data_IF_033388576664
#
_entry.id   IF_033388576664
#
_cell.length_a   1.000
_cell.length_b   1.000
_cell.length_c   1.000
_cell.angle_alpha   90.00
_cell.angle_beta   90.00
_cell.angle_gamma   90.00
#
_symmetry.space_group_name_H-M   'P 1'
#
loop_
_entity.id
_entity.type
_entity.pdbx_description
1 polymer ?
#
# COMPACT_ATOMS: atom_id res chain seq x y z
N UNK A 1 -21.77 -7.26 8.36
CA UNK A 1 -20.23 -6.16 8.47
C UNK A 1 -18.82 -6.55 8.02
N UNK A 2 -18.32 -5.74 7.16
CA UNK A 2 -17.16 -6.70 6.77
C UNK A 2 -15.72 -5.27 7.06
N UNK A 3 -15.42 -5.93 8.22
CA UNK A 3 -14.14 -4.95 8.84
C UNK A 3 -12.88 -4.76 7.79
N UNK A 4 -12.31 -3.50 7.49
CA UNK A 4 -10.99 -3.31 7.09
C UNK A 4 -10.36 -3.17 8.40
N UNK A 5 -9.07 -4.21 8.17
CA UNK A 5 -7.75 -4.53 8.95
C UNK A 5 -6.58 -4.12 8.60
N UNK A 6 -5.24 -3.44 9.08
CA UNK A 6 -4.29 -2.80 8.47
C UNK A 6 -3.95 -2.56 9.55
N UNK A 7 -1.75 -2.95 9.59
CA UNK A 7 -1.34 -2.13 10.94
C UNK A 7 -0.90 -1.78 10.42
N UNK A 8 -0.15 -0.37 11.04
CA UNK A 8 0.87 0.72 10.78
C UNK A 8 2.12 0.54 11.39
N UNK A 9 3.10 0.47 11.09
CA UNK A 9 4.15 -0.20 11.36
C UNK A 9 4.77 1.11 12.35
N UNK A 10 4.98 2.25 11.69
CA UNK A 10 5.29 3.77 12.33
C UNK A 10 4.58 5.00 12.24
N UNK A 11 4.23 5.45 13.44
CA UNK A 11 3.15 7.61 12.86
C UNK A 11 4.38 8.10 13.82
N UNK A 12 4.85 8.92 13.31
CA UNK A 12 5.34 10.36 13.96
C UNK A 12 4.87 11.41 13.77
N UNK A 13 4.42 11.83 15.02
CA UNK A 13 4.21 13.36 14.86
C UNK A 13 5.19 13.93 15.19
N UNK A 14 5.40 15.13 14.33
CA UNK A 14 5.80 16.36 14.19
C UNK A 14 6.20 17.70 14.91
N UNK A 15 6.68 18.62 15.70
CA UNK A 15 6.52 19.75 16.31
C UNK A 15 5.49 20.87 15.36
N UNK A 16 5.61 20.72 14.29
CA UNK A 16 4.69 21.27 13.48
C UNK A 16 3.27 21.20 13.14
N UNK A 17 3.25 19.61 13.94
CA UNK A 17 1.73 19.39 14.10
C UNK A 17 1.28 18.31 13.03
N UNK A 18 2.27 17.94 11.90
CA UNK A 18 2.29 16.75 11.13
C UNK A 18 2.22 15.62 11.47
N UNK A 19 1.97 14.54 11.04
CA UNK A 19 1.77 13.22 10.91
C UNK A 19 2.63 12.42 10.12
N UNK A 20 3.73 12.04 10.33
CA UNK A 20 4.35 11.03 9.02
C UNK A 20 3.99 9.54 9.63
N UNK A 21 3.36 8.65 8.79
CA UNK A 21 3.07 7.47 8.58
C UNK A 21 4.12 6.78 7.96
N UNK A 22 5.24 5.67 8.53
CA UNK A 22 6.10 4.77 7.57
C UNK A 22 5.80 3.47 7.76
N UNK A 23 5.80 2.68 6.82
CA UNK A 23 5.80 1.40 6.70
C UNK A 23 6.96 1.06 5.94
N UNK A 24 7.86 -0.04 6.64
CA UNK A 24 8.89 -0.90 6.37
C UNK A 24 8.80 -1.74 5.40
N UNK A 25 9.21 -2.02 4.55
CA UNK A 25 9.51 -2.75 3.46
C UNK A 25 11.34 -3.04 3.31
N UNK A 26 11.09 -4.37 3.28
CA UNK A 26 12.64 -5.38 2.79
C UNK A 26 13.09 -5.40 1.15
N UNK A 27 13.83 -5.07 0.73
CA UNK A 27 14.31 -5.42 -0.40
C UNK A 27 16.03 -5.55 -0.72
N UNK A 28 16.65 -6.24 -1.82
CA UNK A 28 18.27 -6.45 -2.08
C UNK A 28 18.55 -5.40 -2.43
N UNK A 29 17.94 -4.54 -3.25
CA UNK A 29 19.04 -3.26 -4.33
C UNK A 29 18.06 -2.45 -3.88
N UNK A 30 16.81 -1.80 -3.60
CA UNK A 30 15.67 -0.56 -3.51
C UNK A 30 14.71 -1.25 -4.67
N UNK A 31 13.99 -0.04 -4.73
CA UNK A 31 12.97 -0.06 -5.76
C UNK A 31 13.25 0.85 -7.27
N UNK A 32 12.45 0.64 -7.83
CA UNK A 32 12.91 1.55 -9.24
C UNK A 32 11.58 2.49 -9.08
N UNK A 33 11.59 3.49 -10.14
CA UNK A 33 10.65 4.28 -10.38
C UNK A 33 9.13 3.68 -10.53
N UNK A 34 8.99 2.65 -11.58
CA UNK A 34 8.08 1.76 -11.62
C UNK A 34 7.24 1.48 -10.49
N UNK A 35 8.17 0.60 -9.28
CA UNK A 35 7.55 -0.12 -8.65
C UNK A 35 7.11 1.31 -7.20
N UNK A 36 8.10 2.26 -7.34
CA UNK A 36 7.25 3.50 -6.28
C UNK A 36 6.68 4.16 -6.61
N UNK A 37 5.74 4.06 -8.08
CA UNK A 37 4.30 4.31 -8.45
C UNK A 37 3.23 3.26 -8.43
N UNK A 38 3.68 2.26 -8.50
CA UNK A 38 3.01 1.05 -8.39
C UNK A 38 1.79 1.45 -8.07
N UNK A 39 0.10 1.74 -8.45
CA UNK A 39 -0.73 1.51 -7.42
C UNK A 39 -0.75 0.72 -6.55
N UNK A 40 -0.97 -0.80 -6.99
CA UNK A 40 -0.91 -2.12 -6.32
C UNK A 40 -0.31 -1.87 -4.86
N UNK A 41 0.53 -1.20 -4.81
CA UNK A 41 2.08 -1.01 -3.88
C UNK A 41 1.55 -0.08 -3.37
N UNK A 42 1.25 1.40 -3.64
CA UNK A 42 1.19 2.55 -2.84
C UNK A 42 0.13 2.63 -2.65
N UNK A 43 -1.13 2.49 -3.00
CA UNK A 43 -2.43 2.28 -2.44
C UNK A 43 -2.61 1.57 -0.88
N UNK A 44 -1.55 0.87 -0.46
CA UNK A 44 -1.36 0.27 1.17
C UNK A 44 -1.68 1.96 1.67
N UNK A 45 -0.07 2.49 1.93
CA UNK A 45 -0.33 3.96 2.77
C UNK A 45 -1.30 4.79 1.77
N UNK A 46 -1.77 5.06 0.65
CA UNK A 46 -3.58 5.77 0.39
C UNK A 46 -4.33 5.27 1.77
N UNK A 47 -4.51 4.01 1.88
CA UNK A 47 -5.72 3.59 2.41
C UNK A 47 -5.27 3.83 4.50
N UNK A 48 -3.91 3.48 4.44
CA UNK A 48 -3.05 4.07 5.76
C UNK A 48 -3.63 5.35 6.53
N UNK A 49 -3.61 6.00 4.83
CA UNK A 49 -3.58 7.69 5.35
C UNK A 49 -5.43 8.05 5.51
N UNK A 50 -6.30 7.35 4.86
CA UNK A 50 -7.49 7.44 4.74
C UNK A 50 -8.35 7.52 5.69
N UNK A 51 -8.10 6.19 6.64
CA UNK A 51 -8.30 5.59 7.75
C UNK A 51 -7.96 6.22 8.74
N UNK A 52 -6.68 6.57 9.08
CA UNK A 52 -6.01 7.12 10.15
C UNK A 52 -6.65 8.62 10.04
N UNK A 53 -6.55 9.28 9.59
CA UNK A 53 -7.44 10.66 9.13
C UNK A 53 -8.55 10.28 9.77
N UNK A 54 -9.69 9.54 9.17
CA UNK A 54 -10.67 9.56 9.82
C UNK A 54 -11.10 8.97 11.59
N UNK A 55 -10.28 8.46 11.57
CA UNK A 55 -10.17 7.09 13.19
C UNK A 55 -10.00 8.59 14.09
N UNK A 56 -8.85 9.52 13.97
CA UNK A 56 -8.35 10.38 15.01
C UNK A 56 -8.72 11.82 14.66
N UNK A 57 -9.92 11.94 13.47
CA UNK A 57 -10.41 13.34 13.42
C UNK A 57 -9.56 14.18 12.71
N UNK A 58 -8.08 13.58 12.02
CA UNK A 58 -7.14 14.44 11.66
C UNK A 58 -7.27 15.00 10.19
N UNK A 59 -6.90 16.27 10.08
CA UNK A 59 -6.83 16.42 8.22
C UNK A 59 -6.08 15.91 7.68
N UNK A 60 -6.53 15.19 6.84
CA UNK A 60 -5.92 14.35 5.38
C UNK A 60 -4.30 15.57 5.26
N UNK A 61 -4.77 16.51 4.85
CA UNK A 61 -3.09 17.30 4.57
C UNK A 61 -2.39 17.29 5.75
N UNK A 62 -2.71 17.34 6.79
CA UNK A 62 -1.60 17.12 7.92
C UNK A 62 -1.03 15.95 8.13
N UNK A 63 -1.70 14.68 7.03
CA UNK A 63 -0.80 13.07 7.10
C UNK A 63 -0.03 13.02 5.73
N UNK A 64 1.10 12.83 5.99
CA UNK A 64 2.15 12.20 5.12
C UNK A 64 2.99 10.83 5.22
N UNK A 65 2.80 9.87 3.99
CA UNK A 65 3.10 8.71 4.01
C UNK A 65 4.50 8.35 3.26
N UNK A 66 4.75 7.76 3.73
CA UNK A 66 6.93 6.91 3.38
C UNK A 66 7.01 5.78 3.63
N UNK A 67 7.25 5.00 2.52
CA UNK A 67 8.06 3.83 2.65
C UNK A 67 9.33 3.92 2.58
N UNK A 68 9.95 3.16 4.19
CA UNK A 68 10.90 3.02 4.55
C UNK A 68 11.81 1.77 4.28
N UNK A 69 12.31 1.59 2.87
CA UNK A 69 13.42 0.41 2.93
C UNK A 69 14.25 0.19 3.38
N UNK A 70 14.49 -1.01 3.48
CA UNK A 70 15.83 -1.86 4.11
C UNK A 70 16.37 -2.42 3.28
N UNK A 71 17.46 -1.97 2.46
CA UNK A 71 18.43 -2.64 1.31
C UNK A 71 19.79 -3.76 2.20
N UNK A 72 18.94 -4.78 2.20
CA UNK A 72 19.51 -6.19 2.82
C UNK A 72 20.91 -6.44 1.97
N UNK A 73 21.35 -5.83 0.94
CA UNK A 73 22.62 -6.57 -0.10
C UNK A 73 23.31 -5.03 0.12
N UNK A 74 22.78 -4.16 0.44
CA UNK A 74 23.75 -2.76 -0.03
C UNK A 74 24.86 -2.74 0.68
N UNK A 75 26.39 -2.05 0.17
CA UNK A 75 27.43 -1.93 0.98
C UNK A 75 27.25 0.09 1.82
N UNK A 76 26.25 0.49 1.18
CA UNK A 76 26.23 2.04 2.04
C UNK A 76 24.80 2.25 1.80
N UNK A 77 24.02 3.28 2.72
CA UNK A 77 23.02 3.20 2.42
C UNK A 77 21.66 2.23 2.77
N UNK A 78 22.09 1.81 3.49
CA UNK A 78 20.97 0.55 4.08
C UNK A 78 19.12 1.00 4.30
N UNK A 79 19.47 2.12 4.78
CA UNK A 79 17.87 2.65 4.34
C UNK A 79 17.27 3.68 3.86
N UNK A 80 16.41 3.71 2.66
CA UNK A 80 16.14 4.87 2.00
C UNK A 80 14.62 5.16 2.08
N UNK A 81 14.48 5.74 2.53
CA UNK A 81 12.77 6.69 2.64
C UNK A 81 12.36 7.86 1.59
N UNK A 82 10.99 7.29 1.09
CA UNK A 82 10.50 8.36 0.17
C UNK A 82 9.21 8.27 0.46
N UNK A 83 8.51 9.89 -0.13
CA UNK A 83 7.10 9.86 -0.12
C UNK A 83 6.35 9.45 -0.73
N UNK A 84 5.13 8.87 -0.53
CA UNK A 84 4.46 8.62 -1.38
C UNK A 84 2.74 9.67 -1.08
N UNK A 85 2.47 10.42 -2.54
CA UNK A 85 1.43 11.29 -2.20
C UNK A 85 0.11 10.56 -2.80
N UNK A 86 -0.78 10.82 -1.57
CA UNK A 86 -2.43 10.36 -1.65
C UNK A 86 -3.01 11.40 -1.56
N UNK A 87 -3.90 12.04 -2.94
CA UNK A 87 -4.59 13.40 -3.37
C UNK A 87 -5.47 12.70 -3.16
N UNK A 88 -6.64 13.46 -2.96
CA UNK A 88 -8.19 13.13 -2.78
C UNK A 88 -8.31 11.86 -4.19
N UNK A 89 -8.00 12.50 -5.20
CA UNK A 89 -8.67 11.58 -6.27
C UNK A 89 -7.77 9.78 -6.41
N UNK A 90 -6.25 10.00 -5.93
CA UNK A 90 -5.86 8.44 -5.66
C UNK A 90 -6.73 7.51 -4.50
N UNK A 91 -7.16 8.72 -3.53
CA UNK A 91 -7.89 7.89 -2.56
C UNK A 91 -9.23 7.39 -3.36
N UNK A 92 -9.51 7.90 -3.65
CA UNK A 92 -10.86 7.20 -4.30
C UNK A 92 -10.94 6.09 -5.21
N UNK A 93 -9.50 5.99 -5.63
CA UNK A 93 -9.28 5.36 -6.40
C UNK A 93 -9.23 4.08 -6.44
N UNK A 94 -8.48 3.96 -4.79
CA UNK A 94 -8.10 2.76 -4.27
C UNK A 94 -9.34 2.44 -3.07
N UNK A 95 -9.84 3.44 -2.95
CA UNK A 95 -11.40 3.18 -2.22
C UNK A 95 -12.43 1.85 -3.03
N UNK A 96 -12.76 2.73 -4.21
CA UNK A 96 -13.30 1.79 -5.54
C UNK A 96 -12.46 0.66 -5.67
N UNK A 97 -11.79 1.01 -5.92
CA UNK A 97 -10.48 -0.77 -5.82
C UNK A 97 -11.13 -1.73 -4.53
N UNK A 98 -10.91 -1.19 -3.47
CA UNK A 98 -11.08 -1.58 -2.03
C UNK A 98 -12.85 -2.33 -2.14
N UNK A 99 -13.64 -1.53 -2.83
CA UNK A 99 -15.29 -2.17 -2.97
C UNK A 99 -15.24 -2.71 -3.78
N UNK A 100 -15.07 -2.76 -5.02
CA UNK A 100 -14.88 -3.89 -6.13
C UNK A 100 -14.47 -5.05 -5.84
N UNK A 101 -13.27 -5.29 -4.72
CA UNK A 101 -13.01 -6.32 -4.35
C UNK A 101 -13.87 -7.13 -2.62
N UNK A 102 -14.67 -6.63 -2.10
CA UNK A 102 -15.08 -6.50 -1.20
C UNK A 102 -16.62 -7.19 -1.74
N UNK A 103 -17.20 -6.70 -3.10
CA UNK A 103 -17.94 -6.65 -3.30
C UNK A 103 -18.19 -8.20 -4.38
N UNK A 104 -16.79 -8.60 -4.83
CA UNK A 104 -16.63 -9.77 -5.42
C UNK A 104 -16.26 -10.58 -3.93
N UNK A 105 -16.16 -10.64 -2.98
CA UNK A 105 -15.85 -11.46 -2.20
C UNK A 105 -16.99 -11.74 -1.46
N UNK A 106 -18.03 -10.77 -1.10
CA UNK A 106 -19.64 -11.24 -0.83
C UNK A 106 -20.21 -11.94 -1.89
N UNK A 107 -20.00 -12.05 -2.78
CA UNK A 107 -20.77 -12.77 -4.26
C UNK A 107 -19.78 -14.28 -4.32
N UNK A 108 -18.73 -14.34 -3.75
CA UNK A 108 -17.80 -15.53 -3.72
C UNK A 108 -17.66 -15.76 -5.03
N UNK A 109 -17.28 -14.06 -5.69
CA UNK A 109 -16.28 -14.49 -7.37
C UNK A 109 -14.94 -14.52 -7.52
N UNK A 110 -14.62 -15.48 -7.86
CA UNK A 110 -13.36 -15.49 -8.08
C UNK A 110 -12.91 -15.30 -9.67
N UNK A 111 -11.68 -13.97 -9.40
CA UNK A 111 -11.40 -13.20 -10.47
C UNK A 111 -10.39 -13.56 -10.64
N UNK A 112 -9.78 -14.44 -11.58
CA UNK A 112 -8.60 -14.58 -11.90
C UNK A 112 -7.61 -13.40 -12.50
N UNK A 113 -6.75 -13.37 -12.00
CA UNK A 113 -5.37 -12.22 -12.38
C UNK A 113 -4.34 -12.74 -13.99
N UNK A 114 -4.92 -12.47 -14.82
CA UNK A 114 -4.35 -13.50 -16.07
C UNK A 114 -2.71 -12.63 -16.39
N UNK A 115 -2.63 -11.28 -15.45
CA UNK A 115 -1.48 -10.82 -15.94
C UNK A 115 -0.35 -10.88 -14.73
N UNK A 116 -0.39 -11.79 -13.80
CA UNK A 116 0.05 -12.29 -12.77
C UNK A 116 0.40 -14.14 -13.09
N UNK A 117 0.03 -14.52 -14.41
CA UNK A 117 0.23 -15.72 -14.28
C UNK A 117 1.83 -16.23 -14.41
N UNK A 118 2.51 -15.41 -14.61
CA UNK A 118 4.06 -15.54 -15.10
C UNK A 118 4.39 -16.12 -13.58
N UNK A 119 4.07 -15.79 -12.63
CA UNK A 119 4.81 -15.86 -10.81
C UNK A 119 3.96 -16.55 -10.42
N UNK A 120 2.87 -17.08 -11.22
CA UNK A 120 1.90 -18.34 -10.02
C UNK A 120 2.02 -19.82 -10.37
N UNK A 121 2.50 -20.29 -9.07
CA UNK A 121 2.42 -21.83 -9.17
C UNK A 121 1.62 -22.81 -9.44
N UNK A 122 0.46 -21.59 -9.32
CA UNK A 122 -0.63 -22.78 -10.06
C UNK A 122 -1.02 -22.61 -11.67
N UNK A 123 0.15 -21.90 -12.86
CA UNK A 123 -0.25 -21.30 -13.86
C UNK A 123 0.17 -23.06 -14.73
N UNK A 124 -0.85 -23.48 -15.87
CA UNK A 124 -0.85 -24.33 -16.33
C UNK A 124 -1.23 -25.56 -15.84
N UNK A 125 -1.25 -25.57 -14.33
CA UNK A 125 -1.99 -26.70 -13.54
C UNK A 125 -3.18 -27.14 -13.87
N UNK A 126 -3.87 -28.45 -13.21
CA UNK A 126 -5.05 -28.61 -12.99
C UNK A 126 -5.82 -27.47 -12.79
N UNK A 127 -5.54 -27.21 -11.94
CA UNK A 127 -5.93 -26.01 -11.01
C UNK A 127 -6.17 -24.81 -11.52
N UNK A 128 -5.50 -24.35 -12.83
CA UNK A 128 -5.58 -23.17 -13.42
C UNK A 128 -5.70 -22.91 -14.81
N UNK A 129 -6.45 -23.78 -15.50
CA UNK A 129 -6.66 -23.96 -17.44
C UNK A 129 -6.76 -22.50 -18.40
#
# INVERSE_FOLDING_TARGET
>A
EYLFKGFIDLVVKTTDGKYHILDWKTTSWGWDSRRRSDPMVTYQLTLYKNYFARKHGIDPKMIETHFALIKRTAKKDHVEIFRVTSGPRKTENALKLLNKALYNIQRKKHIKNRLACRGCEFHKTEHCR
#
